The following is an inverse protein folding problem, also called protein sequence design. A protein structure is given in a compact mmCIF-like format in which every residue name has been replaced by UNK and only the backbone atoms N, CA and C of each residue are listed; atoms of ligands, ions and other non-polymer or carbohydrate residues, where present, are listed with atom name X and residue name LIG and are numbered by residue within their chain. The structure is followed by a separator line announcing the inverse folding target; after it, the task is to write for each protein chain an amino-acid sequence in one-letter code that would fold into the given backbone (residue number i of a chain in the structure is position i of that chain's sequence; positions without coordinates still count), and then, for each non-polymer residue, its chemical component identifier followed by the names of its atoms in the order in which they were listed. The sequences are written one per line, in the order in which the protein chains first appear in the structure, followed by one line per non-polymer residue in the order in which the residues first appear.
data_IF_162208077009
#
_entry.id   IF_162208077009
#
_cell.length_a   1.000
_cell.length_b   1.000
_cell.length_c   1.000
_cell.angle_alpha   90.00
_cell.angle_beta   90.00
_cell.angle_gamma   90.00
#
_symmetry.space_group_name_H-M   'P 1'
#
loop_
_entity.id
_entity.type
_entity.pdbx_description
1 polymer ?
#
# COMPACT_ATOMS: atom_id res chain seq x y z
N UNK A 1 10.42 -35.36 28.72
CA UNK A 1 10.89 -34.94 27.32
C UNK A 1 10.01 -34.70 25.93
N UNK A 2 9.78 -33.63 25.46
CA UNK A 2 9.26 -33.12 24.35
C UNK A 2 8.29 -32.00 24.45
N UNK A 3 8.75 -30.96 25.26
CA UNK A 3 7.62 -29.65 24.79
C UNK A 3 7.79 -28.80 24.27
N UNK A 4 9.34 -28.77 23.46
CA UNK A 4 9.99 -27.13 23.21
C UNK A 4 9.62 -27.30 21.64
N UNK A 5 9.23 -27.95 20.83
CA UNK A 5 9.14 -27.96 19.31
C UNK A 5 8.31 -26.94 18.36
N UNK A 6 7.17 -26.24 19.31
CA UNK A 6 6.21 -25.53 18.29
C UNK A 6 6.03 -24.17 18.62
N UNK A 7 7.23 -23.66 19.38
CA UNK A 7 7.23 -22.64 19.56
C UNK A 7 8.36 -21.68 18.55
N UNK A 8 8.98 -22.22 17.68
CA UNK A 8 9.62 -21.77 16.81
C UNK A 8 9.60 -21.51 15.49
N UNK A 9 8.49 -21.98 14.52
CA UNK A 9 8.18 -21.93 13.52
C UNK A 9 7.07 -20.87 12.87
N UNK A 10 6.73 -20.52 14.62
CA UNK A 10 5.81 -19.06 14.29
C UNK A 10 6.19 -17.36 13.93
N UNK A 11 7.74 -17.54 14.14
CA UNK A 11 8.41 -16.37 14.17
C UNK A 11 8.90 -16.11 12.98
N UNK A 12 8.75 -17.23 11.94
CA UNK A 12 8.98 -17.14 10.73
C UNK A 12 7.88 -16.24 9.64
N UNK A 13 6.93 -16.24 10.44
CA UNK A 13 5.47 -16.00 9.49
C UNK A 13 5.45 -14.65 9.37
N UNK A 14 5.74 -13.68 10.80
CA UNK A 14 5.47 -12.77 11.02
C UNK A 14 5.91 -11.67 10.93
N UNK A 15 7.55 -11.61 10.03
CA UNK A 15 8.39 -10.71 9.68
C UNK A 15 7.79 -10.44 7.46
N UNK A 16 7.25 -10.91 7.41
CA UNK A 16 6.85 -10.83 5.47
C UNK A 16 5.72 -9.82 5.77
N UNK A 17 5.02 -9.46 6.53
CA UNK A 17 3.23 -9.08 6.59
C UNK A 17 3.75 -7.46 7.01
N UNK A 18 4.65 -7.07 6.99
CA UNK A 18 4.49 -5.82 7.49
C UNK A 18 5.21 -4.36 6.79
N UNK A 19 5.30 -4.45 5.53
CA UNK A 19 5.99 -3.22 4.88
C UNK A 19 4.36 -2.56 4.99
N UNK A 20 5.01 -1.18 4.92
CA UNK A 20 3.82 0.09 4.83
C UNK A 20 2.66 -0.28 4.04
N UNK A 21 2.05 0.69 4.13
CA UNK A 21 0.59 1.18 4.00
C UNK A 21 0.45 1.03 2.64
N UNK A 22 1.26 1.04 1.84
CA UNK A 22 1.68 0.89 0.19
C UNK A 22 1.61 -1.17 -0.31
N UNK A 23 2.16 -1.64 1.13
CA UNK A 23 2.38 -2.61 0.81
C UNK A 23 1.34 -4.16 1.20
N UNK A 24 0.00 -3.48 1.45
CA UNK A 24 -0.77 -4.30 1.81
C UNK A 24 -1.37 -4.67 0.18
N UNK A 25 -1.59 -3.83 -0.72
CA UNK A 25 -1.71 -4.33 -2.23
C UNK A 25 -0.36 -5.53 -2.89
N UNK A 26 0.67 -5.72 -1.83
CA UNK A 26 1.99 -6.72 -2.16
C UNK A 26 2.34 -7.90 -0.62
N UNK A 27 1.53 -8.42 -0.69
CA UNK A 27 1.88 -9.33 0.01
C UNK A 27 2.32 -10.41 -0.09
N UNK A 28 3.67 -10.16 -0.12
CA UNK A 28 4.69 -11.70 -0.81
C UNK A 28 4.62 -12.27 0.91
N UNK A 29 3.74 -13.64 0.42
CA UNK A 29 4.03 -15.01 0.90
C UNK A 29 4.54 -15.25 1.17
N UNK A 30 5.35 -15.90 1.90
CA UNK A 30 6.54 -17.25 2.49
C UNK A 30 5.82 -17.78 2.60
N UNK A 31 5.63 -19.48 1.60
CA UNK A 31 5.27 -20.73 2.34
C UNK A 31 5.66 -20.97 3.27
N UNK A 32 4.42 -21.28 4.15
CA UNK A 32 4.42 -22.73 5.50
C UNK A 32 4.86 -24.01 4.41
N UNK A 33 6.16 -24.65 3.73
CA UNK A 33 5.94 -25.71 3.89
C UNK A 33 6.69 -26.47 5.58
N UNK A 34 6.10 -27.41 5.14
CA UNK A 34 7.08 -28.12 6.82
C UNK A 34 8.24 -28.47 6.35
N UNK A 35 9.42 -27.86 6.50
CA UNK A 35 11.05 -28.06 6.39
C UNK A 35 11.77 -28.27 7.55
N UNK A 36 13.09 -29.22 7.49
CA UNK A 36 13.95 -29.18 9.00
C UNK A 36 14.27 -27.87 9.45
N UNK A 37 15.12 -27.60 10.31
CA UNK A 37 15.07 -26.46 11.44
C UNK A 37 15.87 -25.40 10.35
N UNK A 38 14.82 -24.73 9.88
CA UNK A 38 15.11 -23.35 9.17
C UNK A 38 16.30 -22.79 9.62
N UNK A 39 17.63 -22.17 8.54
CA UNK A 39 18.20 -21.40 9.22
C UNK A 39 17.57 -19.95 10.09
N UNK A 40 18.29 -18.56 10.62
CA UNK A 40 17.10 -17.61 11.11
C UNK A 40 17.52 -16.94 9.65
N UNK A 41 16.24 -16.56 10.03
CA UNK A 41 15.77 -15.12 9.38
C UNK A 41 16.87 -14.40 8.70
N UNK A 42 17.20 -14.11 7.42
CA UNK A 42 18.47 -12.93 7.18
C UNK A 42 17.87 -11.92 7.80
N UNK A 43 18.74 -11.06 8.29
CA UNK A 43 18.34 -9.76 8.92
C UNK A 43 18.17 -9.14 7.54
N UNK A 44 18.11 -9.04 6.14
CA UNK A 44 18.18 -8.60 5.12
C UNK A 44 17.31 -8.87 4.11
N UNK A 45 16.28 -8.62 4.07
CA UNK A 45 14.99 -9.01 2.79
C UNK A 45 14.72 -8.09 1.79
N UNK A 46 14.32 -7.97 0.71
CA UNK A 46 13.85 -7.64 -0.15
C UNK A 46 13.24 -7.94 -1.23
N UNK A 47 11.95 -7.09 -2.13
CA UNK A 47 11.31 -7.84 -3.31
C UNK A 47 11.53 -6.76 -4.26
N UNK A 48 11.04 -7.24 -5.65
CA UNK A 48 11.26 -6.63 -6.84
C UNK A 48 9.84 -6.90 -7.45
N UNK A 49 8.66 -6.15 -8.28
CA UNK A 49 7.70 -6.94 -8.61
C UNK A 49 7.65 -5.50 -10.31
N UNK A 50 6.68 -6.26 -10.70
CA UNK A 50 5.89 -5.55 -11.97
C UNK A 50 4.58 -5.86 -12.13
N UNK A 51 4.18 -4.68 -12.00
CA UNK A 51 2.34 -4.68 -11.79
C UNK A 51 1.28 -3.96 -13.29
N UNK A 52 0.84 -4.86 -13.63
CA UNK A 52 0.07 -4.02 -14.85
C UNK A 52 -0.86 -2.52 -14.52
N UNK A 53 -0.90 -2.56 -13.23
CA UNK A 53 -1.39 -0.64 -12.63
C UNK A 53 -0.66 -1.09 -11.29
N UNK A 54 -0.67 0.58 -10.74
CA UNK A 54 -0.40 0.29 -8.86
C UNK A 54 -1.56 1.41 -8.70
N UNK A 55 -1.98 0.89 -7.85
CA UNK A 55 -3.28 1.48 -6.63
C UNK A 55 -2.75 2.20 -5.42
N UNK A 56 -2.63 2.94 -4.83
CA UNK A 56 -2.29 2.96 -3.38
C UNK A 56 -3.69 3.18 -2.93
N UNK A 57 -4.25 2.92 -2.07
CA UNK A 57 -5.36 2.95 -1.48
C UNK A 57 -6.38 2.85 -1.87
N UNK A 58 -6.66 2.25 -3.18
CA UNK A 58 -7.68 1.94 -4.34
C UNK A 58 -7.87 3.30 -5.07
N UNK A 59 -6.59 3.99 -5.19
CA UNK A 59 -6.40 5.31 -6.20
C UNK A 59 -5.39 4.62 -6.93
N UNK A 60 -5.32 5.20 -8.51
CA UNK A 60 -4.36 5.34 -9.39
C UNK A 60 -3.19 5.86 -8.79
N UNK A 61 -1.88 5.57 -9.84
CA UNK A 61 -0.56 6.36 -9.18
C UNK A 61 -0.38 6.37 -10.56
N UNK A 62 -0.80 5.89 -11.48
CA UNK A 62 -0.39 6.25 -12.65
C UNK A 62 -1.72 6.81 -14.08
N UNK A 63 -1.36 8.51 -13.24
CA UNK A 63 -2.80 8.93 -14.19
C UNK A 63 -2.11 10.12 -15.06
N UNK A 64 -0.92 10.55 -15.21
CA UNK A 64 -0.97 11.58 -16.15
C UNK A 64 -0.39 11.21 -17.62
N UNK A 65 -0.88 12.02 -18.42
CA UNK A 65 -0.25 11.39 -19.56
C UNK A 65 -0.05 12.96 -20.48
N UNK A 66 -0.41 13.41 -21.76
CA UNK A 66 0.26 14.20 -22.38
C UNK A 66 -0.04 15.43 -21.88
N UNK A 67 0.25 16.51 -21.88
CA UNK A 67 0.23 17.99 -21.20
C UNK A 67 -0.64 17.68 -19.94
N UNK A 68 -0.32 16.84 -18.88
CA UNK A 68 -0.90 16.38 -17.69
C UNK A 68 -2.42 16.07 -17.59
N UNK A 69 -2.49 16.01 -18.61
CA UNK A 69 -4.74 15.39 -18.17
C UNK A 69 -4.25 13.99 -18.19
N UNK A 70 -5.37 13.73 -17.28
CA UNK A 70 -5.22 12.34 -16.82
C UNK A 70 -5.75 11.45 -18.04
N UNK A 71 -4.72 10.27 -17.85
CA UNK A 71 -5.08 8.92 -18.71
C UNK A 71 -6.29 8.02 -18.33
N UNK A 72 -7.42 7.97 -19.48
CA UNK A 72 -8.75 7.19 -19.38
C UNK A 72 -8.79 6.03 -19.18
N UNK A 73 -7.13 5.24 -20.66
CA UNK A 73 -7.37 4.38 -21.33
C UNK A 73 -5.88 3.65 -21.15
N UNK A 74 -5.51 2.57 -21.50
CA UNK A 74 -4.20 2.29 -21.80
C UNK A 74 -3.51 1.60 -20.58
N UNK A 75 -2.66 0.49 -20.37
CA UNK A 75 -1.93 -0.02 -19.59
C UNK A 75 -1.48 0.70 -18.64
N UNK A 76 -0.84 1.12 -17.48
CA UNK A 76 -0.16 1.52 -16.84
C UNK A 76 0.43 0.67 -15.54
N UNK A 77 1.77 0.16 -16.25
CA UNK A 77 2.68 -0.57 -15.04
C UNK A 77 3.14 0.21 -14.74
N UNK A 78 3.69 -0.54 -13.31
CA UNK A 78 5.15 -0.11 -12.53
C UNK A 78 5.45 -0.96 -12.20
N UNK A 79 7.33 -0.17 -11.69
CA UNK A 79 8.23 -1.34 -11.54
C UNK A 79 8.22 -0.75 -10.05
N UNK A 80 8.19 -1.96 -8.60
CA UNK A 80 8.10 -1.22 -7.63
C UNK A 80 8.99 -2.36 -6.84
N UNK A 81 9.70 -2.07 -5.63
CA UNK A 81 10.48 -2.93 -4.23
C UNK A 81 10.98 -2.07 -3.18
N UNK A 82 11.76 -3.10 -2.35
CA UNK A 82 12.55 -2.42 -1.46
C UNK A 82 13.03 -3.38 -0.86
N UNK A 83 13.80 -2.63 0.34
CA UNK A 83 14.61 -3.36 1.09
C UNK A 83 14.19 -3.51 2.86
N UNK A 84 14.32 -3.91 3.52
CA UNK A 84 14.30 -4.83 4.92
C UNK A 84 15.13 -4.73 5.27
N UNK A 85 15.49 -3.90 6.72
CA UNK A 85 16.48 -4.61 7.66
C UNK A 85 16.16 -4.76 8.77
N UNK A 86 16.28 -5.90 9.66
CA UNK A 86 15.88 -6.35 11.22
C UNK A 86 16.94 -6.23 11.85
N UNK A 87 17.10 -5.83 13.06
CA UNK A 87 18.56 -5.72 14.00
C UNK A 87 18.43 -7.01 14.86
N UNK A 88 18.75 -7.87 14.16
CA UNK A 88 18.65 -8.61 14.95
C UNK A 88 17.00 -9.38 15.60
N UNK A 89 17.23 -10.14 16.96
CA UNK A 89 16.21 -9.59 17.89
C UNK A 89 15.32 -8.84 18.66
N UNK A 90 16.03 -7.68 17.94
CA UNK A 90 15.28 -6.36 19.31
C UNK A 90 13.94 -6.18 18.92
N UNK A 91 13.84 -6.47 17.92
CA UNK A 91 12.23 -5.94 17.39
C UNK A 91 12.18 -4.73 16.33
N UNK A 92 13.36 -4.06 16.73
CA UNK A 92 13.59 -3.12 15.91
C UNK A 92 13.91 -2.81 14.38
N UNK A 93 13.51 -2.35 13.29
CA UNK A 93 13.49 -2.36 11.81
C UNK A 93 13.59 -1.46 11.29
N UNK A 94 14.55 -1.17 9.89
CA UNK A 94 14.20 -0.02 9.53
C UNK A 94 14.06 -0.61 7.71
N UNK A 95 13.16 0.15 6.52
CA UNK A 95 12.98 -0.36 5.52
C UNK A 95 13.09 0.71 4.54
N UNK A 96 12.93 0.43 2.89
CA UNK A 96 12.74 1.42 2.14
C UNK A 96 11.81 0.34 1.20
N UNK A 97 10.64 0.96 0.36
CA UNK A 97 9.54 1.25 -0.65
C UNK A 97 9.93 1.60 -1.55
N UNK A 98 9.91 1.32 -3.05
CA UNK A 98 9.88 2.27 -3.99
C UNK A 98 8.80 2.04 -5.08
N UNK A 99 8.08 2.81 -5.75
CA UNK A 99 7.64 2.65 -7.06
C UNK A 99 7.81 4.07 -8.41
N UNK A 100 7.70 3.42 -9.27
CA UNK A 100 7.45 4.04 -10.27
C UNK A 100 5.99 4.78 -10.15
N UNK A 101 5.98 5.86 -10.35
CA UNK A 101 4.36 6.96 -10.53
C UNK A 101 4.18 8.06 -11.03
N UNK A 102 3.25 8.23 -11.66
CA UNK A 102 2.63 9.40 -12.48
C UNK A 102 1.69 9.81 -12.42
N UNK A 103 1.41 10.35 -10.71
CA UNK A 103 -0.02 10.96 -10.58
C UNK A 103 0.37 12.76 -10.02
N UNK A 104 1.68 12.83 -10.20
CA UNK A 104 1.99 14.17 -9.48
C UNK A 104 2.73 14.79 -10.43
N UNK A 105 2.67 15.73 -11.01
CA UNK A 105 3.91 16.85 -11.87
C UNK A 105 4.80 16.38 -11.60
N UNK A 106 5.54 16.49 -12.21
CA UNK A 106 7.32 16.56 -12.32
C UNK A 106 7.79 15.33 -10.85
N UNK A 107 7.08 14.20 -10.88
CA UNK A 107 7.67 13.28 -10.19
C UNK A 107 7.13 11.83 -10.85
N UNK A 108 8.29 11.19 -10.83
CA UNK A 108 8.07 9.77 -11.96
C UNK A 108 8.18 8.50 -10.74
N UNK A 109 8.94 8.93 -9.25
CA UNK A 109 8.83 7.72 -8.38
C UNK A 109 8.32 8.12 -6.72
N UNK A 110 8.38 6.97 -6.25
CA UNK A 110 7.69 7.16 -4.81
C UNK A 110 8.69 6.67 -3.91
N UNK A 111 9.28 7.31 -3.03
CA UNK A 111 10.47 6.77 -2.36
C UNK A 111 9.58 6.41 -1.15
N UNK A 112 9.72 5.49 -0.57
CA UNK A 112 8.92 5.12 1.21
C UNK A 112 10.22 4.62 1.71
N UNK A 113 10.40 5.83 3.07
CA UNK A 113 10.95 5.27 4.80
C UNK A 113 10.50 5.11 5.49
N UNK A 114 10.37 3.67 6.41
CA UNK A 114 9.76 3.51 7.47
C UNK A 114 10.78 2.89 8.42
N UNK A 115 10.49 2.90 10.04
CA UNK A 115 11.48 1.93 10.62
C UNK A 115 10.07 1.75 11.86
N UNK A 116 10.08 0.92 12.39
CA UNK A 116 9.43 0.70 13.72
C UNK A 116 10.01 -0.24 14.57
N UNK A 117 8.88 -0.59 15.25
CA UNK A 117 9.31 -1.47 16.61
C UNK A 117 8.11 -2.59 16.67
N UNK A 118 8.18 -4.13 15.69
CA UNK A 118 7.56 -5.31 16.37
C UNK A 118 7.80 -6.14 17.85
N UNK A 119 6.40 -6.39 18.36
CA UNK A 119 6.21 -6.88 19.39
C UNK A 119 5.17 -8.28 19.25
N UNK A 120 5.13 -9.37 20.44
CA UNK A 120 4.24 -9.81 20.88
C UNK A 120 3.28 -8.93 21.75
N UNK A 121 1.87 -9.30 21.76
CA UNK A 121 1.44 -9.52 22.59
C UNK A 121 0.47 -10.61 22.53
N UNK A 122 0.69 -11.34 23.80
CA UNK A 122 0.04 -13.13 23.82
C UNK A 122 -0.23 -13.48 22.08
N UNK A 123 -1.58 -13.92 21.68
CA UNK A 123 -1.22 -14.33 20.17
C UNK A 123 -0.58 -13.71 19.17
N UNK A 124 -0.87 -12.10 19.50
CA UNK A 124 -1.34 -10.95 18.57
C UNK A 124 0.34 -10.41 17.94
N UNK A 125 1.06 -10.46 16.88
CA UNK A 125 1.97 -9.78 16.38
C UNK A 125 1.73 -8.04 16.77
N UNK A 126 2.28 -7.33 17.16
CA UNK A 126 1.99 -6.08 17.15
C UNK A 126 3.21 -4.78 16.03
N UNK A 127 2.70 -3.58 15.47
CA UNK A 127 3.62 -3.39 15.02
C UNK A 127 3.63 -2.04 14.75
N UNK A 128 4.68 -0.80 15.64
CA UNK A 128 4.31 0.26 15.70
C UNK A 128 5.53 0.89 15.14
N UNK A 129 5.30 2.19 14.52
CA UNK A 129 6.67 2.86 13.63
C UNK A 129 5.98 4.21 13.10
N UNK A 130 7.22 4.27 12.36
CA UNK A 130 6.70 5.72 11.65
C UNK A 130 7.19 5.44 9.67
N UNK A 131 6.48 6.27 9.09
CA UNK A 131 6.78 5.91 7.45
C UNK A 131 6.84 7.64 6.73
N UNK A 132 7.67 7.81 5.80
CA UNK A 132 7.14 9.28 5.02
C UNK A 132 7.41 8.52 3.67
N UNK A 133 6.76 9.04 3.27
CA UNK A 133 6.13 8.59 1.70
C UNK A 133 7.39 10.20 1.08
N UNK A 134 7.92 10.21 0.18
CA UNK A 134 8.88 11.04 -0.49
C UNK A 134 9.05 10.82 -2.26
N UNK A 135 8.17 11.90 -2.66
CA UNK A 135 8.62 12.36 -4.09
C UNK A 135 9.35 13.16 -4.51
N UNK A 136 10.21 12.72 -4.92
CA UNK A 136 11.57 13.49 -5.68
C UNK A 136 11.09 14.37 -6.81
N UNK A 137 11.29 15.08 -6.78
CA UNK A 137 10.77 16.72 -7.90
C UNK A 137 9.70 17.46 -7.51
N UNK A 138 8.95 16.76 -6.68
CA UNK A 138 7.79 17.45 -6.30
C UNK A 138 6.91 17.17 -5.00
N UNK A 139 7.93 17.70 -4.02
CA UNK A 139 7.72 17.62 -2.54
C UNK A 139 5.97 17.67 -2.07
N UNK A 140 5.10 18.31 -2.79
CA UNK A 140 4.07 18.80 -2.52
C UNK A 140 3.26 17.69 -1.94
N UNK A 141 3.61 16.24 -2.79
CA UNK A 141 2.84 14.84 -2.39
C UNK A 141 3.87 14.45 -0.56
N UNK A 142 4.71 15.00 -0.12
CA UNK A 142 5.79 14.27 0.57
C UNK A 142 4.47 14.38 1.83
N UNK A 143 4.35 12.96 2.26
CA UNK A 143 3.24 12.79 3.80
C UNK A 143 4.66 11.84 4.98
N UNK A 144 4.19 12.33 6.21
CA UNK A 144 4.46 11.28 7.40
C UNK A 144 3.39 10.93 7.83
N UNK A 145 3.31 9.71 8.43
CA UNK A 145 2.25 8.85 8.81
C UNK A 145 2.86 8.13 10.32
N UNK A 146 2.66 8.51 11.78
CA UNK A 146 2.53 7.13 12.44
C UNK A 146 1.65 6.01 12.25
N UNK A 147 1.95 4.74 12.62
CA UNK A 147 1.20 3.64 12.78
C UNK A 147 1.65 2.84 14.02
N UNK A 148 0.00 1.82 13.89
CA UNK A 148 -0.14 0.49 15.19
C UNK A 148 -0.82 -0.45 13.56
N UNK A 149 -0.01 -1.36 13.78
CA UNK A 149 -0.36 -2.69 13.49
C UNK A 149 -1.15 -3.88 14.62
N UNK A 150 -1.71 -4.68 14.30
CA UNK A 150 -2.03 -6.04 15.29
C UNK A 150 -2.18 -6.67 13.74
N UNK A 151 -1.63 -7.92 13.98
CA UNK A 151 -1.56 -9.69 13.48
C UNK A 151 -2.26 -10.52 14.52
N UNK A 152 -3.02 -11.10 14.15
CA UNK A 152 -3.41 -12.45 14.43
C UNK A 152 -3.14 -13.68 12.98
N UNK A 153 -2.03 -14.41 13.70
CA UNK A 153 -2.30 -15.58 12.02
C UNK A 153 -3.19 -16.56 13.41
N UNK A 154 -3.11 -17.81 12.16
CA UNK A 154 -4.09 -19.05 12.87
C UNK A 154 -4.07 -19.88 11.83
N UNK A 155 -3.22 -20.97 11.42
CA UNK A 155 -3.10 -22.41 10.85
C UNK A 155 -4.60 -22.27 9.77
N UNK A 156 -5.59 -22.65 10.93
CA UNK A 156 -7.16 -23.14 10.52
C UNK A 156 -7.69 -21.79 9.75
N UNK A 157 -8.16 -20.64 10.26
CA UNK A 157 -8.24 -19.63 9.93
C UNK A 157 -7.94 -18.69 8.98
N UNK A 158 -6.33 -18.69 8.81
CA UNK A 158 -5.67 -17.63 8.05
C UNK A 158 -5.44 -16.32 8.80
N UNK A 159 -4.85 -15.53 8.14
CA UNK A 159 -4.17 -14.09 8.71
C UNK A 159 -5.07 -13.24 8.70
N UNK A 160 -5.26 -12.48 9.90
CA UNK A 160 -5.83 -10.94 9.83
C UNK A 160 -5.58 -9.77 10.61
N UNK A 161 -5.27 -9.04 10.04
CA UNK A 161 -4.70 -7.86 10.26
C UNK A 161 -5.22 -6.82 10.10
N UNK A 162 -4.78 -5.75 11.33
CA UNK A 162 -5.75 -4.38 11.19
C UNK A 162 -4.47 -3.70 11.54
N UNK A 163 -4.86 -2.17 10.80
CA UNK A 163 -3.72 -1.37 10.81
C UNK A 163 -3.85 0.23 10.52
N UNK A 164 -3.86 1.00 11.68
CA UNK A 164 -4.09 2.64 11.55
C UNK A 164 -2.97 3.19 11.37
N UNK A 165 -2.93 4.56 10.36
CA UNK A 165 -2.35 5.23 10.09
C UNK A 165 -2.79 6.35 10.10
N UNK A 166 -2.23 7.39 10.54
CA UNK A 166 -2.06 8.56 11.19
C UNK A 166 -0.83 9.87 10.60
N UNK A 167 -1.83 10.53 10.03
CA UNK A 167 -0.92 11.42 9.39
C UNK A 167 -0.57 12.92 10.15
N UNK A 168 0.91 12.97 10.23
CA UNK A 168 1.53 14.26 11.62
C UNK A 168 1.97 14.85 10.18
N UNK A 169 1.90 15.28 9.21
CA UNK A 169 2.43 16.29 8.15
C UNK A 169 1.16 16.71 8.16
N UNK A 170 2.04 18.16 7.92
CA UNK A 170 1.20 19.51 7.27
C UNK A 170 0.60 19.35 5.93
N UNK A 171 0.75 18.35 5.30
CA UNK A 171 0.46 18.19 4.02
C UNK A 171 -0.07 16.51 4.08
N UNK A 172 -0.86 16.17 3.05
CA UNK A 172 -1.44 14.59 3.07
C UNK A 172 -1.85 14.57 1.25
N UNK A 173 -0.74 13.48 0.65
CA UNK A 173 -0.55 13.63 -0.76
C UNK A 173 -1.06 14.97 -1.13
N UNK A 174 -0.18 16.18 -1.37
CA UNK A 174 -0.42 17.38 -1.47
C UNK A 174 -2.33 17.72 -1.91
N UNK A 175 -3.32 17.02 -1.29
CA UNK A 175 -4.94 16.96 -1.66
C UNK A 175 -5.02 18.57 -0.27
N UNK A 176 -4.04 19.06 0.97
CA UNK A 176 -4.69 19.87 1.26
C UNK A 176 -4.11 21.78 0.38
N UNK A 177 -3.09 21.11 -0.21
CA UNK A 177 -2.37 22.23 -0.61
C UNK A 177 -1.53 22.76 0.52
N UNK A 178 -1.52 22.24 1.28
CA UNK A 178 -0.27 23.25 2.17
C UNK A 178 1.01 24.21 1.70
N UNK A 179 1.81 23.08 1.47
CA UNK A 179 3.00 23.40 0.48
C UNK A 179 3.30 24.07 -0.60
N UNK A 180 1.90 24.01 -0.83
CA UNK A 180 1.32 25.39 -2.44
C UNK A 180 0.76 26.30 -1.80
N UNK A 181 0.89 27.05 -0.78
CA UNK A 181 0.40 28.01 0.09
C UNK A 181 -1.58 27.83 0.42
N UNK A 182 -1.76 27.10 0.61
CA UNK A 182 -3.33 27.19 0.79
C UNK A 182 -3.70 27.52 2.40
N UNK A 183 -2.45 27.20 3.17
CA UNK A 183 -2.54 27.20 4.72
C UNK A 183 -3.79 26.12 5.45
N UNK A 184 -4.22 25.59 4.37
CA UNK A 184 -5.05 24.24 4.60
C UNK A 184 -4.40 22.77 5.29
N UNK A 185 -4.37 21.92 6.34
CA UNK A 185 -3.66 21.06 6.78
C UNK A 185 -4.13 19.90 6.29
N UNK A 186 -3.18 18.57 6.16
CA UNK A 186 -3.45 16.94 5.97
C UNK A 186 -2.99 16.70 7.12
N UNK A 187 -2.86 17.00 8.05
CA UNK A 187 -2.82 16.41 9.45
C UNK A 187 -4.00 16.19 10.12
N UNK A 188 -4.27 15.27 11.07
CA UNK A 188 -4.95 14.16 11.51
C UNK A 188 -6.02 13.22 9.95
N UNK A 189 -5.99 13.50 9.25
CA UNK A 189 -6.00 12.58 8.12
C UNK A 189 -5.44 10.82 8.62
N UNK A 190 -6.80 9.85 8.42
CA UNK A 190 -6.65 8.91 9.19
C UNK A 190 -6.88 7.87 8.30
N UNK A 191 -6.22 6.51 8.10
CA UNK A 191 -6.53 5.42 7.73
C UNK A 191 -6.69 4.11 8.24
N UNK A 192 -7.70 3.11 8.43
CA UNK A 192 -7.81 2.17 9.08
C UNK A 192 -7.83 1.62 7.70
N UNK A 193 -7.08 0.13 7.41
CA UNK A 193 -6.99 -0.96 6.52
C UNK A 193 -7.43 -2.36 8.16
N UNK A 194 -8.06 -3.55 7.03
CA UNK A 194 -8.51 -4.65 7.92
C UNK A 194 -8.46 -5.74 6.45
N UNK A 195 -7.37 -6.46 6.59
CA UNK A 195 -6.78 -7.31 5.64
C UNK A 195 -6.97 -8.96 6.08
N UNK A 196 -6.92 -9.55 5.37
CA UNK A 196 -6.77 -10.92 5.44
C UNK A 196 -6.24 -12.02 4.07
N UNK A 197 -5.45 -13.20 4.79
CA UNK A 197 -4.85 -13.86 4.11
C UNK A 197 -5.36 -15.09 4.22
N UNK A 198 -5.21 -16.66 3.66
CA UNK A 198 -5.42 -17.58 3.84
C UNK A 198 -4.68 -18.84 2.61
N UNK A 199 -3.77 -19.78 2.69
CA UNK A 199 -3.55 -20.51 1.87
C UNK A 199 -5.26 -21.31 1.58
N UNK A 200 -5.53 -21.44 0.47
CA UNK A 200 -6.44 -22.44 0.31
C UNK A 200 -6.34 -23.63 -0.71
N UNK A 201 -5.85 -23.21 -0.98
CA UNK A 201 -5.13 -24.91 -1.23
C UNK A 201 -3.77 -24.73 -1.83
N UNK A 202 -2.83 -25.70 -1.99
CA UNK A 202 -1.10 -25.69 -2.13
C UNK A 202 -1.11 -24.52 -2.64
N UNK A 203 0.20 -24.22 -2.57
CA UNK A 203 0.00 -22.63 -3.32
C UNK A 203 -0.33 -21.41 -3.89
N UNK A 204 -2.06 -21.38 -3.30
CA UNK A 204 -2.81 -20.73 -4.08
C UNK A 204 -3.26 -19.85 -2.52
N UNK A 205 -2.97 -18.72 -2.45
CA UNK A 205 -3.56 -17.57 -1.23
C UNK A 205 -4.25 -16.66 -1.92
N UNK A 206 -5.33 -16.92 -0.85
CA UNK A 206 -6.72 -15.75 -1.58
C UNK A 206 -6.22 -14.82 -0.22
N UNK A 207 -6.45 -13.12 -0.52
CA UNK A 207 -6.14 -12.38 0.00
C UNK A 207 -7.30 -10.90 -0.22
N UNK A 208 -7.91 -10.58 0.52
CA UNK A 208 -8.53 -9.84 0.50
C UNK A 208 -8.44 -8.19 1.72
N UNK A 209 -8.57 -6.97 1.31
CA UNK A 209 -8.75 -6.13 2.26
C UNK A 209 -9.73 -5.30 2.10
N UNK A 210 -9.98 -4.30 3.12
CA UNK A 210 -10.91 -3.38 2.90
C UNK A 210 -10.14 -2.08 4.00
N UNK A 211 -10.09 -0.56 3.07
CA UNK A 211 -9.61 0.22 3.82
C UNK A 211 -10.54 1.42 4.04
N UNK A 212 -9.94 2.37 5.23
CA UNK A 212 -11.08 3.41 5.38
C UNK A 212 -10.30 4.76 5.54
N UNK A 213 -10.00 5.56 4.41
CA UNK A 213 -9.78 6.63 4.54
C UNK A 213 -10.67 7.97 4.96
N UNK A 214 -10.30 8.56 6.42
CA UNK A 214 -11.12 10.01 7.23
C UNK A 214 -10.11 10.82 7.00
N UNK A 215 -10.88 11.89 5.77
CA UNK A 215 -10.55 12.78 5.77
C UNK A 215 -10.01 14.19 6.37
N UNK A 216 -8.95 14.87 7.00
CA UNK A 216 -9.02 16.18 7.37
C UNK A 216 -10.24 17.01 7.68
N UNK A 217 -10.61 17.43 8.24
CA UNK A 217 -11.45 18.65 8.49
C UNK A 217 -11.26 19.72 7.15
N UNK A 218 -10.04 20.46 7.18
CA UNK A 218 -9.13 21.34 6.11
C UNK A 218 -9.63 20.55 4.35
N UNK A 219 -9.10 19.28 4.34
CA UNK A 219 -9.29 18.72 2.94
C UNK A 219 -10.72 18.66 2.69
N UNK A 220 -11.96 17.94 3.62
CA UNK A 220 -13.01 17.99 3.26
C UNK A 220 -13.42 19.02 2.98
N UNK A 221 -13.28 20.69 3.47
CA UNK A 221 -13.65 21.64 3.38
C UNK A 221 -13.34 22.12 2.28
N UNK A 222 -12.09 21.15 1.32
CA UNK A 222 -12.04 21.51 -0.67
C UNK A 222 -12.86 20.61 -1.45
N UNK A 223 -13.98 19.73 -0.81
CA UNK A 223 -14.73 18.90 -1.76
C UNK A 223 -14.48 17.81 -1.41
N UNK A 224 -13.49 17.30 -1.08
CA UNK A 224 -13.14 15.84 -0.65
C UNK A 224 -13.74 15.28 0.26
N UNK A 225 -14.04 14.05 -0.22
CA UNK A 225 -14.66 12.77 0.83
C UNK A 225 -14.01 11.70 1.63
N UNK A 226 -13.76 11.59 2.72
CA UNK A 226 -13.77 10.29 3.27
C UNK A 226 -14.20 9.18 2.75
N UNK A 227 -13.41 7.79 1.85
CA UNK A 227 -14.05 6.96 1.32
C UNK A 227 -13.04 5.50 1.51
N UNK A 228 -14.32 4.58 1.31
CA UNK A 228 -13.50 3.04 1.93
C UNK A 228 -13.11 3.05 0.28
N UNK A 229 -12.15 1.95 0.69
CA UNK A 229 -11.00 1.31 -0.47
C UNK A 229 -11.21 -0.28 -0.46
N UNK A 230 -10.97 -1.38 -1.43
CA UNK A 230 -10.78 -2.35 -1.55
C UNK A 230 -9.82 -3.05 -2.19
N UNK A 231 -9.83 -4.20 -1.89
CA UNK A 231 -8.51 -5.42 -2.54
C UNK A 231 -8.89 -6.95 -2.33
N UNK A 232 -9.27 -7.50 -3.63
CA UNK A 232 -9.53 -8.83 -3.20
C UNK A 232 -9.05 -9.54 -4.61
N UNK A 233 -8.09 -11.22 -4.21
CA UNK A 233 -7.89 -11.48 -5.25
C UNK A 233 -7.17 -12.46 -4.53
N UNK A 234 -6.26 -13.37 -5.53
CA UNK A 234 -5.23 -14.20 -4.88
C UNK A 234 -4.23 -14.66 -5.56
N UNK A 235 -3.07 -15.15 -4.71
CA UNK A 235 -1.25 -15.36 -5.28
C UNK A 235 -1.43 -16.57 -5.53
N UNK A 236 -0.51 -17.16 -6.66
CA UNK A 236 -0.21 -18.32 -6.93
C UNK A 236 1.44 -18.13 -6.91
N UNK A 237 1.88 -19.18 -6.22
CA UNK A 237 3.77 -19.47 -5.35
C UNK A 237 3.99 -20.26 -6.39
N UNK A 238 5.16 -19.94 -7.30
CA UNK A 238 6.11 -20.57 -8.49
C UNK A 238 7.13 -21.34 -7.43
N UNK A 239 7.51 -21.56 -6.37
CA UNK A 239 8.54 -21.36 -5.33
C UNK A 239 9.79 -20.69 -5.56
N UNK A 240 10.56 -20.86 -4.89
CA UNK A 240 12.04 -19.71 -5.26
C UNK A 240 11.70 -18.24 -4.91
N UNK A 241 10.49 -17.92 -4.14
CA UNK A 241 10.25 -16.70 -4.02
C UNK A 241 9.78 -15.87 -5.72
N UNK A 242 9.23 -16.46 -6.31
CA UNK A 242 8.70 -16.07 -7.45
C UNK A 242 6.93 -16.47 -7.64
N UNK A 243 6.40 -15.62 -7.51
CA UNK A 243 4.83 -15.57 -7.19
C UNK A 243 4.14 -14.66 -8.01
N UNK A 244 2.75 -14.95 -8.63
CA UNK A 244 2.07 -13.80 -9.48
C UNK A 244 0.94 -13.92 -8.53
N UNK A 245 0.30 -12.54 -8.44
CA UNK A 245 -1.06 -11.92 -7.79
C UNK A 245 -2.08 -11.61 -8.68
N UNK A 246 -3.56 -12.15 -8.83
CA UNK A 246 -4.53 -11.14 -9.87
C UNK A 246 -5.21 -10.69 -8.60
N UNK A 247 -5.57 -9.34 -8.70
CA UNK A 247 -6.83 -9.11 -7.59
C UNK A 247 -7.44 -7.53 -8.69
N UNK A 248 -8.50 -7.60 -7.89
CA UNK A 248 -9.27 -6.57 -8.11
C UNK A 248 -9.64 -4.94 -7.24
N UNK A 249 -9.10 -4.28 -7.66
CA UNK A 249 -8.92 -3.10 -6.62
C UNK A 249 -9.34 -1.86 -6.69
N UNK A 250 -10.13 -0.72 -5.94
CA UNK A 250 -10.69 0.42 -6.66
C UNK A 250 -10.94 0.99 -5.11
N UNK A 251 -11.85 1.91 -5.10
CA UNK A 251 -12.63 2.88 -3.96
C UNK A 251 -13.54 3.30 -5.21
N UNK A 252 -14.72 3.90 -3.36
CA UNK A 252 -16.17 4.18 -3.59
C UNK A 252 -15.77 5.91 -3.69
N UNK A 253 -16.62 6.23 -3.33
CA UNK A 253 -16.46 8.23 -3.68
C UNK A 253 -16.03 8.62 -5.23
N UNK A 254 -16.52 8.30 -6.56
CA UNK A 254 -15.54 8.21 -7.40
C UNK A 254 -15.82 9.68 -8.55
N UNK A 255 -16.74 10.24 -7.67
CA UNK A 255 -16.82 11.63 -8.21
C UNK A 255 -16.73 12.67 -7.35
N UNK A 256 -16.13 12.38 -6.39
CA UNK A 256 -15.33 13.42 -5.38
C UNK A 256 -13.29 13.75 -5.59
N UNK A 257 -13.18 12.51 -6.27
CA UNK A 257 -11.89 12.44 -7.16
C UNK A 257 -11.90 12.24 -8.37
N UNK A 258 -11.92 13.47 -9.22
CA UNK A 258 -12.11 13.52 -10.53
C UNK A 258 -10.70 14.27 -11.01
N UNK A 259 -9.61 13.56 -11.91
CA UNK A 259 -8.93 14.18 -13.10
C UNK A 259 -9.43 14.99 -14.17
N UNK A 260 -8.99 15.62 -14.64
CA UNK A 260 -9.58 16.46 -16.33
C UNK A 260 -9.03 15.22 -17.12
N UNK A 261 -9.30 14.88 -17.89
CA UNK A 261 -8.89 14.15 -18.62
C UNK A 261 -8.86 14.59 -20.42
N UNK A 262 -9.24 15.36 -20.55
CA UNK A 262 -9.67 15.89 -21.70
C UNK A 262 -10.40 17.39 -21.52
N UNK A 263 -9.91 18.84 -21.35
CA UNK A 263 -10.73 19.67 -20.54
C UNK A 263 -11.64 20.55 -21.51
N UNK A 264 -11.62 19.61 -23.20
CA UNK A 264 -13.02 20.61 -24.25
C UNK A 264 -12.82 21.89 -24.33
N UNK A 265 -13.70 22.24 -24.88
CA UNK A 265 -13.64 23.21 -25.21
C UNK A 265 -14.42 24.49 -24.78
N UNK A 266 -13.94 25.75 -23.99
CA UNK A 266 -14.73 26.60 -23.88
C UNK A 266 -15.07 27.56 -24.77
N UNK A 267 -16.32 28.19 -24.64
CA UNK A 267 -16.95 28.62 -25.91
C UNK A 267 -17.56 29.75 -25.14
N UNK A 268 -17.20 30.64 -24.53
CA UNK A 268 -17.54 32.15 -23.64
C UNK A 268 -19.16 31.70 -22.45
N UNK A 269 -19.84 30.10 -23.06
CA UNK A 269 -20.57 29.93 -22.66
C UNK A 269 -21.06 28.94 -21.15
N UNK A 270 -19.87 27.97 -21.31
CA UNK A 270 -19.52 27.07 -20.80
C UNK A 270 -18.22 26.27 -21.25
N UNK A 271 -17.75 24.87 -20.85
CA UNK A 271 -17.05 24.28 -21.41
C UNK A 271 -17.55 22.90 -21.70
N UNK A 272 -17.65 22.84 -23.48
CA UNK A 272 -18.21 21.56 -24.04
C UNK A 272 -17.25 20.51 -24.13
N UNK A 273 -17.84 19.05 -24.22
CA UNK A 273 -16.94 17.85 -24.79
C UNK A 273 -15.73 17.87 -23.51
N UNK A 274 -15.42 18.47 -22.04
CA UNK A 274 -14.62 17.98 -21.06
C UNK A 274 -14.94 16.25 -20.68
N UNK A 275 -14.02 16.16 -20.24
CA UNK A 275 -14.13 14.56 -19.78
C UNK A 275 -13.13 14.22 -18.64
N UNK A 276 -13.67 13.34 -17.68
CA UNK A 276 -13.22 13.62 -16.29
C UNK A 276 -12.78 12.22 -16.08
N UNK A 277 -11.69 11.87 -15.37
CA UNK A 277 -11.61 10.76 -14.74
C UNK A 277 -11.07 10.06 -13.39
N UNK A 278 -11.88 9.37 -12.73
CA UNK A 278 -11.56 8.87 -11.41
C UNK A 278 -10.66 8.03 -11.10
N UNK A 279 -9.49 8.46 -10.39
CA UNK A 279 -8.44 7.67 -10.14
C UNK A 279 -8.99 6.10 -8.66
N UNK A 280 -10.71 6.11 -8.34
CA UNK A 280 -10.72 5.27 -7.42
C UNK A 280 -11.61 4.05 -8.34
N UNK A 281 -11.66 4.40 -9.64
CA UNK A 281 -12.22 2.94 -10.38
C UNK A 281 -11.53 2.00 -10.27
N UNK A 282 -12.73 0.65 -10.43
CA UNK A 282 -11.72 -0.56 -9.77
C UNK A 282 -11.07 -1.07 -11.21
N UNK A 283 -10.16 -1.70 -10.72
CA UNK A 283 -8.91 -2.74 -11.93
C UNK A 283 -8.85 -3.54 -12.03
N UNK A 284 -8.87 -4.53 -12.76
CA UNK A 284 -8.37 -6.15 -12.16
C UNK A 284 -6.46 -5.77 -12.86
N UNK A 285 -5.79 -6.04 -11.90
CA UNK A 285 -4.37 -5.85 -12.03
C UNK A 285 -3.64 -7.24 -11.73
N UNK A 286 -2.76 -7.56 -12.21
CA UNK A 286 -1.79 -8.77 -12.18
C UNK A 286 -0.42 -7.64 -11.58
N UNK A 287 0.38 -8.81 -10.94
CA UNK A 287 1.71 -8.18 -10.36
C UNK A 287 2.32 -9.56 -10.20
N UNK A 288 3.42 -9.52 -10.84
CA UNK A 288 4.38 -10.58 -11.14
C UNK A 288 5.64 -9.97 -9.73
N UNK A 289 5.92 -10.63 -8.84
CA UNK A 289 6.86 -10.58 -7.86
C UNK A 289 8.15 -11.40 -7.53
N UNK A 290 9.39 -11.38 -7.19
CA UNK A 290 10.50 -11.56 -7.27
C UNK A 290 10.65 -11.63 -5.39
N UNK A 291 10.72 -12.21 -4.33
CA UNK A 291 11.37 -11.90 -3.45
C UNK A 291 12.77 -12.35 -2.99
N UNK A 292 13.77 -11.51 -2.27
CA UNK A 292 15.18 -11.93 -2.27
C UNK A 292 15.64 -12.44 -0.93
#
# INVERSE_FOLDING_TARGET
MTHRTAAQALIVLAAALTASGAALAQTATTDAAAAPAAAPAPNLTGNVSITTNYKFRGQDQDMLGKNDFAKTKGFKPAIQGGLDYAFGDSGFYIGNWNSSVNWLKGNSIEMDVYGGYKFKAGPVDMDVGALTYVYPGNSTGNTTELYLGATYANETFGSFTAKYSHTVSKDYFGYAGYKAGSGLKGTNTGYLNLAYSKEIVPKVTLKAAIGYTNMSSDIRSLGYKSYVDYNIGASYDFGNGLSLTGSVQGANKKSSYLAVANPGVDLGFGTFGQTTYSPNKARFILTLTKTL
#
